data_IF_925768462646
#
_entry.id   IF_925768462646
#
_cell.length_a   1.000
_cell.length_b   1.000
_cell.length_c   1.000
_cell.angle_alpha   90.00
_cell.angle_beta   90.00
_cell.angle_gamma   90.00
#
_symmetry.space_group_name_H-M   'P 1'
#
loop_
_entity.id
_entity.type
_entity.pdbx_description
1 polymer ?
#
# COMPACT_ATOMS: atom_id res chain seq x y z
N UNK A 1 25.59 27.80 51.53
CA UNK A 1 23.93 27.93 51.10
C UNK A 1 24.08 29.16 49.97
N UNK A 2 24.25 30.03 50.36
CA UNK A 2 24.21 31.08 49.35
C UNK A 2 24.75 31.16 47.92
N UNK A 3 26.03 30.62 48.04
CA UNK A 3 26.85 30.06 46.89
C UNK A 3 26.17 29.18 45.91
N UNK A 4 25.23 28.08 46.59
CA UNK A 4 24.90 26.96 45.77
C UNK A 4 23.49 27.88 45.03
N UNK A 5 22.42 28.44 46.13
CA UNK A 5 21.70 29.34 45.27
C UNK A 5 22.21 30.00 43.71
N UNK A 6 23.40 30.58 43.91
CA UNK A 6 23.75 30.81 42.90
C UNK A 6 24.24 30.33 41.78
N UNK A 7 24.58 29.24 41.75
CA UNK A 7 25.02 27.98 40.74
C UNK A 7 23.64 27.46 40.07
N UNK A 8 22.28 27.14 41.19
CA UNK A 8 21.18 26.58 40.84
C UNK A 8 20.23 27.49 40.39
N UNK A 9 20.38 28.95 40.14
CA UNK A 9 19.80 29.83 39.40
C UNK A 9 20.86 30.08 38.06
N UNK A 10 21.87 29.87 38.01
CA UNK A 10 22.74 29.56 36.35
C UNK A 10 22.63 28.60 36.04
N UNK A 11 21.96 27.45 36.42
CA UNK A 11 21.94 26.46 35.56
C UNK A 11 20.23 26.33 35.18
N UNK A 12 19.47 27.21 36.03
CA UNK A 12 17.72 27.43 35.11
C UNK A 12 17.84 28.43 34.32
N UNK A 13 18.73 28.93 33.68
CA UNK A 13 18.69 29.86 32.85
C UNK A 13 19.13 29.17 31.34
N UNK A 14 19.39 27.86 31.54
CA UNK A 14 19.99 26.91 30.11
C UNK A 14 18.53 26.16 30.13
N UNK A 15 17.20 26.19 30.56
CA UNK A 15 16.53 25.28 30.57
C UNK A 15 15.37 25.74 29.37
N UNK A 16 15.12 25.14 28.26
CA UNK A 16 14.37 25.65 27.49
C UNK A 16 14.50 26.37 26.01
N UNK A 17 15.17 25.71 25.36
CA UNK A 17 15.14 26.06 24.04
C UNK A 17 13.70 24.98 23.67
N UNK A 18 12.37 24.92 23.84
CA UNK A 18 11.63 24.31 23.47
C UNK A 18 11.92 24.18 21.50
N UNK A 19 11.68 22.97 21.10
CA UNK A 19 11.83 22.81 19.80
C UNK A 19 10.29 23.80 18.98
N UNK A 20 10.25 23.84 18.16
CA UNK A 20 9.32 24.17 17.25
C UNK A 20 9.29 23.74 16.21
N UNK A 21 8.09 22.86 16.09
CA UNK A 21 6.98 22.04 15.31
C UNK A 21 7.84 22.48 13.98
N UNK A 22 8.16 23.95 14.20
CA UNK A 22 8.56 24.19 12.56
C UNK A 22 10.02 23.59 12.35
N UNK A 23 10.89 23.66 13.08
CA UNK A 23 11.87 23.28 13.30
C UNK A 23 12.03 22.13 12.73
N UNK A 24 11.15 20.84 13.67
CA UNK A 24 10.82 19.67 13.64
C UNK A 24 10.27 19.29 12.53
N UNK A 25 9.60 20.02 11.82
CA UNK A 25 9.30 19.27 10.53
C UNK A 25 10.37 19.43 8.98
N UNK A 26 10.96 20.26 9.61
CA UNK A 26 12.34 20.97 8.34
C UNK A 26 13.31 19.79 8.73
N UNK A 27 13.42 19.42 10.06
CA UNK A 27 14.04 18.29 10.46
C UNK A 27 13.63 17.16 9.71
N UNK A 28 12.98 16.58 9.89
CA UNK A 28 12.30 15.24 9.26
C UNK A 28 12.21 15.53 7.69
N UNK A 29 12.15 16.46 7.06
CA UNK A 29 11.79 17.11 5.37
C UNK A 29 13.01 16.73 5.12
N UNK A 30 14.26 17.20 5.63
CA UNK A 30 15.30 16.73 5.19
C UNK A 30 16.01 15.48 5.83
N UNK A 31 15.83 14.85 6.86
CA UNK A 31 15.81 13.24 7.09
C UNK A 31 15.59 12.34 5.85
N UNK A 32 13.91 12.81 6.30
CA UNK A 32 13.28 12.14 4.48
C UNK A 32 14.21 11.97 3.35
N UNK A 33 14.71 13.20 2.35
CA UNK A 33 15.56 13.39 1.82
C UNK A 33 16.78 12.27 2.21
N UNK A 34 17.29 12.34 3.11
CA UNK A 34 18.49 11.76 3.25
C UNK A 34 18.66 10.66 2.45
N UNK A 35 17.43 9.87 3.41
CA UNK A 35 17.06 8.77 3.63
C UNK A 35 16.60 7.80 2.75
N UNK A 36 15.96 9.00 1.36
CA UNK A 36 15.94 8.78 0.06
C UNK A 36 16.57 8.59 -0.61
N UNK A 37 17.70 9.53 -0.54
CA UNK A 37 19.13 9.33 -1.44
C UNK A 37 19.94 7.87 -0.87
N UNK A 38 19.69 7.69 0.49
CA UNK A 38 20.52 6.56 1.12
C UNK A 38 19.61 4.91 0.00
N UNK A 39 18.12 4.98 -0.10
CA UNK A 39 17.77 4.39 0.33
C UNK A 39 17.35 3.35 1.72
N UNK A 40 17.07 3.84 2.16
CA UNK A 40 17.02 3.68 3.68
C UNK A 40 15.58 3.76 3.65
N UNK A 41 14.78 2.35 3.57
CA UNK A 41 13.51 2.42 3.50
C UNK A 41 12.72 2.53 5.14
N UNK A 42 13.55 1.97 5.96
CA UNK A 42 13.26 2.43 7.57
C UNK A 42 13.27 4.06 7.88
N UNK A 43 14.50 4.30 7.55
CA UNK A 43 14.50 5.74 8.02
C UNK A 43 13.83 6.45 7.00
N UNK A 44 12.86 6.85 5.71
CA UNK A 44 11.99 6.50 5.06
C UNK A 44 10.61 6.90 5.74
N UNK A 45 10.54 5.37 6.10
CA UNK A 45 9.10 5.34 7.17
C UNK A 45 9.26 6.07 8.48
N UNK A 46 10.20 6.02 9.12
CA UNK A 46 10.40 7.02 10.08
C UNK A 46 10.35 8.56 9.98
N UNK A 47 10.97 8.94 9.22
CA UNK A 47 10.34 10.38 8.67
C UNK A 47 9.22 10.37 8.09
N UNK A 48 8.68 10.06 7.54
CA UNK A 48 6.88 10.64 6.93
C UNK A 48 6.22 10.12 8.10
N UNK A 49 6.45 9.07 9.14
CA UNK A 49 5.61 8.94 10.43
C UNK A 49 5.90 10.02 11.23
N UNK A 50 6.22 11.08 11.35
CA UNK A 50 7.29 11.66 11.99
C UNK A 50 6.05 13.16 11.53
N UNK A 51 6.53 13.28 10.05
CA UNK A 51 5.60 14.25 9.46
C UNK A 51 4.20 13.87 9.83
N UNK A 52 3.99 13.37 9.30
CA UNK A 52 2.44 12.80 9.47
C UNK A 52 1.98 12.72 11.05
N UNK A 53 2.62 12.69 11.86
CA UNK A 53 1.89 13.63 13.78
C UNK A 53 2.40 14.98 13.57
N UNK A 54 3.08 15.27 13.00
CA UNK A 54 3.66 17.05 13.22
C UNK A 54 2.71 17.42 12.16
N UNK A 55 2.42 17.50 11.14
CA UNK A 55 1.43 18.25 9.55
C UNK A 55 0.81 16.89 9.50
N UNK A 56 -0.42 16.41 9.55
CA UNK A 56 -0.92 15.31 9.47
C UNK A 56 -1.89 15.55 7.47
N UNK A 57 -1.31 14.96 6.65
CA UNK A 57 -2.15 14.87 5.29
C UNK A 57 -2.50 13.72 4.60
N UNK A 58 -3.55 13.29 4.44
CA UNK A 58 -3.89 12.12 4.00
C UNK A 58 -3.04 11.57 2.80
N UNK A 59 -2.62 12.33 1.88
CA UNK A 59 -1.62 11.87 0.99
C UNK A 59 -0.69 11.18 1.18
N UNK A 60 0.41 12.06 2.52
CA UNK A 60 1.71 11.49 3.53
C UNK A 60 1.06 10.20 3.92
N UNK A 61 -0.29 9.72 4.03
CA UNK A 61 -0.69 8.51 4.83
C UNK A 61 -0.56 7.39 4.11
N UNK A 62 -1.32 7.79 3.20
CA UNK A 62 -1.49 7.29 1.90
C UNK A 62 0.06 6.44 1.14
N UNK A 63 1.17 7.38 1.36
CA UNK A 63 2.12 6.78 0.36
C UNK A 63 3.24 5.99 1.54
N UNK A 64 2.74 6.13 2.76
CA UNK A 64 3.28 5.53 4.31
C UNK A 64 2.56 4.19 3.67
N UNK A 65 1.51 3.96 3.80
CA UNK A 65 0.90 2.48 3.43
C UNK A 65 0.99 2.03 2.30
N UNK A 66 1.16 2.69 1.09
CA UNK A 66 2.35 2.17 -0.11
C UNK A 66 3.86 1.45 0.06
N UNK A 67 4.47 2.33 0.99
CA UNK A 67 5.53 1.98 1.22
C UNK A 67 5.99 0.41 2.36
N UNK A 68 4.48 0.33 3.49
CA UNK A 68 4.03 -0.66 4.21
C UNK A 68 4.27 -1.45 3.11
N UNK A 69 3.26 -1.80 1.89
CA UNK A 69 2.27 -2.74 1.68
C UNK A 69 3.75 -3.39 0.54
N UNK A 70 4.70 -2.32 -0.02
CA UNK A 70 5.82 -2.85 -1.11
C UNK A 70 6.78 -3.51 -0.28
N UNK A 71 6.66 -3.33 1.27
CA UNK A 71 8.01 -3.76 2.11
C UNK A 71 6.87 -5.37 2.73
N UNK A 72 6.44 -5.88 2.45
CA UNK A 72 5.15 -6.76 2.67
C UNK A 72 4.36 -6.49 3.69
N UNK A 73 4.53 -5.30 4.48
CA UNK A 73 4.05 -5.02 5.93
C UNK A 73 2.46 -4.74 5.74
N UNK A 74 1.33 -5.70 5.19
CA UNK A 74 0.36 -5.61 5.08
C UNK A 74 -0.74 -5.05 6.33
N UNK A 75 -0.42 -5.61 7.53
CA UNK A 75 -1.47 -5.07 8.50
C UNK A 75 -0.79 -3.49 8.82
N UNK A 76 0.58 -3.44 8.79
CA UNK A 76 0.54 -1.98 8.76
C UNK A 76 0.19 -0.71 8.05
N UNK A 77 -0.15 -1.33 6.62
CA UNK A 77 -0.17 -0.51 5.60
C UNK A 77 -1.88 -0.29 5.89
N UNK A 78 -2.73 -1.42 6.25
CA UNK A 78 -3.86 -1.62 6.34
C UNK A 78 -4.24 -1.01 7.90
N UNK A 79 -3.39 -0.05 9.02
CA UNK A 79 -3.28 0.37 10.23
C UNK A 79 -3.13 1.73 10.00
N UNK A 80 -2.60 2.06 8.55
CA UNK A 80 -2.36 3.41 8.65
C UNK A 80 -3.17 3.96 7.49
N UNK A 81 -3.73 3.17 7.18
CA UNK A 81 -5.25 4.44 6.21
C UNK A 81 -6.66 3.34 6.20
N UNK A 82 -6.25 2.38 6.80
CA UNK A 82 -8.06 1.49 7.04
C UNK A 82 -8.24 0.16 6.19
N UNK A 83 -9.38 -0.14 6.08
CA UNK A 83 -9.80 -0.91 5.08
C UNK A 83 -11.53 -0.72 4.44
N UNK A 84 -11.82 0.19 5.11
CA UNK A 84 -13.23 0.83 5.17
C UNK A 84 -13.00 1.29 3.31
N UNK A 85 -14.31 1.52 2.60
CA UNK A 85 -14.14 1.94 1.20
C UNK A 85 -14.75 3.52 1.11
N UNK A 86 -13.86 4.43 1.14
CA UNK A 86 -14.27 5.74 0.96
C UNK A 86 -14.81 6.18 -0.35
N UNK A 87 -15.49 7.28 -0.57
CA UNK A 87 -15.61 7.59 -2.04
C UNK A 87 -15.01 8.61 -2.31
N UNK A 88 -13.96 9.42 -1.47
CA UNK A 88 -12.35 9.78 -1.94
C UNK A 88 -11.60 9.31 -1.52
N UNK A 89 -11.50 7.98 -1.12
CA UNK A 89 -10.41 7.11 -1.59
C UNK A 89 -9.28 7.89 -2.88
N UNK A 90 -7.97 7.88 -2.58
CA UNK A 90 -6.87 7.95 -3.55
C UNK A 90 -6.95 6.88 -4.46
N UNK A 91 -6.13 7.00 -5.61
CA UNK A 91 -6.27 5.34 -6.29
C UNK A 91 -4.89 4.67 -5.93
N UNK A 92 -4.25 5.37 -4.79
CA UNK A 92 -2.89 4.71 -4.04
C UNK A 92 -3.59 3.87 -3.07
N UNK A 93 -4.85 4.77 -2.52
CA UNK A 93 -5.08 3.86 -0.99
C UNK A 93 -6.46 2.78 -1.62
N UNK A 94 -7.19 2.74 -2.44
CA UNK A 94 -7.28 1.64 -3.17
C UNK A 94 -6.93 0.69 -3.87
N UNK A 95 -5.62 0.94 -4.12
CA UNK A 95 -4.24 -0.38 -4.21
C UNK A 95 -4.08 -0.44 -3.20
N UNK A 96 -3.50 0.02 -2.35
CA UNK A 96 -3.45 -0.45 -0.73
C UNK A 96 -4.29 -1.35 -0.06
N UNK A 97 -5.30 -1.40 -0.03
CA UNK A 97 -6.43 -1.79 0.48
C UNK A 97 -6.37 -3.06 -0.08
N UNK A 98 -7.03 -3.12 -1.99
CA UNK A 98 -7.25 -4.55 -2.65
C UNK A 98 -6.11 -5.37 -2.21
N UNK A 99 -5.02 -4.99 -2.35
CA UNK A 99 -3.89 -5.71 -2.54
C UNK A 99 -3.47 -6.13 -1.22
N UNK A 100 -3.60 -5.82 -0.41
CA UNK A 100 -2.90 -5.75 1.00
C UNK A 100 -3.87 -6.96 2.27
N UNK A 101 -5.14 -6.61 1.49
CA UNK A 101 -6.62 -7.13 2.06
C UNK A 101 -6.34 -8.54 1.18
N UNK A 102 -6.26 -8.89 0.10
CA UNK A 102 -5.81 -10.22 -0.98
C UNK A 102 -4.96 -10.84 -0.35
N UNK A 103 -3.68 -10.32 -0.31
CA UNK A 103 -2.04 -10.76 0.49
C UNK A 103 -2.35 -11.64 2.09
N UNK A 104 -3.47 -10.65 2.61
CA UNK A 104 -3.80 -11.28 3.89
C UNK A 104 -4.91 -12.69 3.99
N UNK A 105 -5.48 -12.99 2.59
CA UNK A 105 -6.19 -13.92 2.50
C UNK A 105 -7.54 -13.43 2.91
N UNK A 106 -7.77 -12.23 3.07
CA UNK A 106 -9.02 -11.86 3.00
C UNK A 106 -10.07 -10.85 1.88
N UNK A 107 -10.07 -12.24 1.06
CA UNK A 107 -10.63 -11.90 -0.87
C UNK A 107 -11.63 -11.34 -0.72
N UNK A 108 -12.73 -11.98 0.06
CA UNK A 108 -14.15 -10.90 -0.24
C UNK A 108 -14.54 -9.60 0.50
N UNK A 109 -13.07 -9.41 0.87
CA UNK A 109 -12.87 -7.71 1.77
C UNK A 109 -12.09 -7.00 0.63
N UNK A 110 -11.24 -7.85 -0.15
CA UNK A 110 -10.47 -7.02 -1.32
C UNK A 110 -11.45 -7.08 -2.52
N UNK A 111 -12.40 -7.43 -2.50
CA UNK A 111 -13.15 -7.41 -3.93
C UNK A 111 -13.65 -6.14 -4.27
N UNK A 112 -14.33 -5.59 -3.26
CA UNK A 112 -15.12 -4.19 -3.88
C UNK A 112 -14.05 -2.93 -4.23
N UNK A 113 -12.54 -3.20 -3.88
CA UNK A 113 -11.72 -2.25 -4.58
C UNK A 113 -11.08 -2.62 -5.68
N UNK A 114 -10.91 -3.98 -5.67
CA UNK A 114 -10.75 -4.15 -7.34
C UNK A 114 -11.39 -3.99 -8.50
N UNK A 115 -12.77 -3.86 -8.32
CA UNK A 115 -13.88 -3.82 -8.98
C UNK A 115 -14.07 -2.44 -8.80
N UNK A 116 -13.39 -1.45 -8.16
CA UNK A 116 -13.58 0.07 -7.80
C UNK A 116 -12.52 0.44 -9.19
N UNK A 117 -11.26 -0.32 -8.90
CA UNK A 117 -9.86 0.37 -9.77
C UNK A 117 -10.13 -0.24 -10.97
N UNK A 118 -11.03 -1.45 -11.60
CA UNK A 118 -11.81 -1.86 -12.81
C UNK A 118 -12.60 -1.19 -13.34
N UNK A 119 -13.43 -0.44 -13.00
CA UNK A 119 -14.11 0.57 -12.89
C UNK A 119 -13.55 1.73 -13.65
N UNK A 120 -12.81 2.21 -12.79
CA UNK A 120 -12.12 3.09 -13.05
C UNK A 120 -11.22 3.15 -14.51
N UNK A 121 -10.35 1.86 -14.35
CA UNK A 121 -9.32 2.06 -15.72
C UNK A 121 -9.44 0.99 -16.57
N UNK A 122 -10.64 -0.36 -16.09
CA UNK A 122 -10.65 -1.34 -17.56
C UNK A 122 -9.25 -1.87 -17.76
N UNK A 123 -8.38 -2.15 -16.62
CA UNK A 123 -7.49 -3.13 -17.05
C UNK A 123 -7.44 -4.49 -16.53
N UNK A 124 -6.93 -5.11 -17.87
CA UNK A 124 -6.98 -6.20 -18.03
C UNK A 124 -6.53 -7.06 -16.84
N UNK A 125 -5.45 -6.12 -16.25
CA UNK A 125 -4.54 -7.02 -14.84
C UNK A 125 -5.45 -7.42 -14.06
N UNK A 126 -5.94 -6.25 -13.53
CA UNK A 126 -6.69 -5.67 -12.29
C UNK A 126 -8.52 -6.86 -12.70
N UNK A 127 -8.75 -7.16 -14.15
CA UNK A 127 -9.67 -7.94 -14.66
C UNK A 127 -9.33 -9.38 -14.06
N UNK A 128 -7.84 -9.58 -14.30
CA UNK A 128 -7.54 -11.24 -13.61
C UNK A 128 -7.73 -11.78 -12.45
N UNK A 129 -6.93 -10.42 -11.29
CA UNK A 129 -7.48 -10.51 -9.58
C UNK A 129 -8.68 -10.67 -9.64
N UNK A 130 -9.52 -10.19 -9.92
CA UNK A 130 -11.37 -10.24 -9.79
C UNK A 130 -11.38 -11.34 -10.36
N UNK A 131 -11.59 -12.39 -11.12
CA UNK A 131 -11.46 -13.60 -12.05
C UNK A 131 -11.14 -14.56 -10.73
N UNK A 132 -9.64 -14.12 -10.59
CA UNK A 132 -9.18 -15.27 -9.12
C UNK A 132 -9.74 -15.29 -7.86
N UNK A 133 -10.20 -14.08 -7.47
CA UNK A 133 -11.31 -13.84 -6.20
C UNK A 133 -12.62 -14.45 -6.74
N UNK A 134 -13.25 -14.21 -7.79
CA UNK A 134 -14.27 -15.00 -8.08
C UNK A 134 -14.57 -16.77 -8.22
N UNK A 135 -13.63 -16.69 -8.87
CA UNK A 135 -12.90 -18.44 -8.70
C UNK A 135 -12.54 -19.19 -7.08
N UNK A 136 -12.31 -18.11 -6.60
CA UNK A 136 -11.87 -18.65 -4.96
C UNK A 136 -13.19 -18.54 -3.78
N UNK A 137 -14.24 -18.25 -4.41
CA UNK A 137 -15.61 -18.02 -4.08
C UNK A 137 -16.29 -18.80 -4.48
N UNK A 138 -15.99 -19.36 -5.30
CA UNK A 138 -16.57 -20.26 -6.29
C UNK A 138 -17.94 -20.04 -6.78
N UNK A 139 -17.95 -17.99 -7.54
CA UNK A 139 -18.66 -17.42 -7.88
C UNK A 139 -18.32 -17.76 -9.48
N UNK A 140 -18.56 -18.84 -10.20
CA UNK A 140 -17.15 -19.63 -11.60
C UNK A 140 -18.53 -18.39 -12.85
N UNK A 141 -19.79 -18.24 -12.82
CA UNK A 141 -20.70 -17.38 -13.35
C UNK A 141 -19.86 -16.00 -14.07
N UNK A 142 -19.65 -14.66 -12.82
CA UNK A 142 -19.01 -14.05 -12.54
C UNK A 142 -17.29 -13.85 -12.97
N UNK A 143 -16.46 -15.06 -12.44
CA UNK A 143 -14.96 -15.66 -12.99
C UNK A 143 -14.93 -15.27 -14.72
N UNK A 144 -15.97 -16.06 -15.51
CA UNK A 144 -16.54 -16.58 -16.67
C UNK A 144 -16.39 -15.27 -17.59
N UNK A 145 -17.40 -14.06 -17.04
CA UNK A 145 -17.07 -12.66 -17.83
C UNK A 145 -15.90 -11.77 -17.38
N UNK A 146 -15.22 -11.62 -16.41
CA UNK A 146 -13.34 -11.65 -16.45
C UNK A 146 -12.76 -12.10 -17.12
N UNK A 147 -12.70 -13.45 -17.28
CA UNK A 147 -11.41 -14.52 -18.05
C UNK A 147 -12.22 -13.96 -19.76
N UNK A 148 -12.97 -13.74 -19.95
CA UNK A 148 -13.68 -13.27 -21.52
C UNK A 148 -13.15 -11.62 -22.03
N UNK A 149 -13.01 -10.92 -20.74
CA UNK A 149 -13.02 -9.60 -21.12
C UNK A 149 -11.49 -9.64 -21.31
N UNK A 150 -10.52 -10.33 -20.21
CA UNK A 150 -9.49 -10.41 -20.22
C UNK A 150 -8.57 -11.06 -21.54
N UNK A 151 -9.32 -12.03 -22.05
CA UNK A 151 -8.60 -13.13 -23.27
C UNK A 151 -8.91 -11.70 -24.37
N UNK A 152 -10.01 -10.90 -24.27
CA UNK A 152 -10.03 -10.48 -25.31
C UNK A 152 -9.03 -8.62 -25.46
N UNK A 153 -8.84 -8.12 -24.07
CA UNK A 153 -8.58 -7.19 -24.06
C UNK A 153 -6.85 -7.69 -23.61
N UNK A 154 -6.68 -8.45 -23.28
CA UNK A 154 -4.94 -8.31 -22.47
C UNK A 154 -3.90 -8.22 -24.27
N UNK A 155 -2.86 -7.48 -24.11
CA UNK A 155 -1.90 -7.22 -24.85
C UNK A 155 -0.85 -8.22 -24.44
N UNK A 156 0.28 -8.20 -25.62
CA UNK A 156 0.78 -9.59 -25.85
C UNK A 156 2.37 -8.65 -24.63
N UNK A 157 2.22 -7.50 -24.47
CA UNK A 157 3.03 -6.86 -23.20
C UNK A 157 3.23 -7.12 -21.88
N UNK A 158 1.50 -7.45 -21.93
CA UNK A 158 0.96 -7.53 -20.27
C UNK A 158 1.52 -9.01 -19.76
N UNK A 159 1.92 -9.37 -18.66
CA UNK A 159 2.01 -10.67 -17.97
C UNK A 159 1.30 -10.32 -16.58
N UNK A 160 1.44 -11.62 -16.28
CA UNK A 160 0.99 -12.15 -14.48
C UNK A 160 2.39 -13.38 -14.60
N UNK A 161 2.74 -11.96 -13.22
CA UNK A 161 3.54 -13.02 -12.30
C UNK A 161 3.18 -13.72 -11.06
N UNK A 162 3.85 -15.06 -10.61
CA UNK A 162 3.70 -15.76 -9.98
C UNK A 162 5.04 -15.81 -9.23
N UNK A 163 4.50 -16.05 -7.86
CA UNK A 163 5.40 -16.62 -6.58
C UNK A 163 4.83 -17.56 -5.96
N UNK A 164 5.22 -18.96 -6.57
CA UNK A 164 4.86 -19.86 -5.81
C UNK A 164 6.41 -20.35 -5.00
N UNK A 165 6.45 -21.60 -4.70
CA UNK A 165 7.47 -22.41 -3.85
C UNK A 165 8.66 -22.51 -5.27
N UNK A 166 8.33 -22.34 -6.23
CA UNK A 166 9.79 -21.93 -7.58
C UNK A 166 10.36 -20.15 -7.17
N UNK A 167 11.20 -20.58 -8.01
CA UNK A 167 11.75 -19.37 -8.20
C UNK A 167 10.48 -18.16 -9.25
N UNK A 168 10.33 -17.47 -8.88
CA UNK A 168 9.32 -16.07 -9.72
C UNK A 168 9.13 -16.03 -11.21
N UNK A 169 8.47 -16.18 -11.35
CA UNK A 169 8.46 -16.39 -12.88
C UNK A 169 7.10 -15.72 -13.62
N UNK A 170 6.95 -15.31 -15.10
CA UNK A 170 6.18 -14.57 -15.55
C UNK A 170 5.75 -14.53 -16.61
N UNK A 171 4.26 -15.29 -16.83
CA UNK A 171 3.46 -15.22 -18.12
C UNK A 171 3.11 -14.81 -18.63
N UNK A 172 3.01 -14.46 -20.09
CA UNK A 172 1.62 -13.92 -20.82
C UNK A 172 0.34 -13.87 -19.92
N UNK A 173 0.11 -12.62 -20.08
CA UNK A 173 -1.62 -12.43 -19.17
C UNK A 173 -3.04 -13.22 -19.89
N UNK A 174 -2.62 -13.52 -21.48
CA UNK A 174 -3.61 -13.92 -22.06
C UNK A 174 -3.39 -15.98 -21.11
N UNK A 175 -2.32 -16.25 -21.06
CA UNK A 175 -2.26 -17.45 -20.64
C UNK A 175 -2.33 -17.49 -19.62
N UNK A 176 -2.68 -16.41 -18.56
CA UNK A 176 -3.10 -17.08 -17.15
C UNK A 176 -4.38 -17.11 -17.41
N UNK A 177 -4.96 -16.00 -17.98
CA UNK A 177 -6.49 -16.10 -18.09
C UNK A 177 -6.78 -17.55 -18.41
N UNK A 178 -6.61 -18.28 -19.82
CA UNK A 178 -6.62 -19.45 -20.14
C UNK A 178 -6.81 -20.72 -19.20
N UNK A 179 -5.74 -20.38 -18.33
CA UNK A 179 -5.42 -21.19 -17.35
C UNK A 179 -6.90 -20.96 -16.15
N UNK A 180 -7.32 -19.69 -15.91
CA UNK A 180 -8.39 -20.00 -15.05
C UNK A 180 -9.23 -20.29 -15.25
N UNK A 181 -9.49 -20.17 -17.37
CA UNK A 181 -10.62 -20.83 -18.11
C UNK A 181 -10.62 -22.35 -17.45
N UNK A 182 -9.56 -22.71 -17.64
CA UNK A 182 -9.92 -24.54 -17.39
C UNK A 182 -9.96 -24.68 -16.01
N UNK A 183 -9.50 -24.12 -14.99
CA UNK A 183 -10.10 -24.30 -13.64
C UNK A 183 -11.70 -23.85 -13.73
N UNK A 184 -12.11 -23.10 -14.23
CA UNK A 184 -13.47 -22.90 -14.47
C UNK A 184 -14.25 -23.81 -14.27
N UNK A 185 -13.89 -24.64 -16.03
CA UNK A 185 -14.21 -25.62 -16.40
C UNK A 185 -14.58 -27.27 -15.82
N UNK A 186 -13.66 -27.59 -14.39
CA UNK A 186 -13.36 -28.27 -14.18
C UNK A 186 -13.93 -28.55 -12.78
N UNK A 187 -14.52 -27.36 -12.03
CA UNK A 187 -14.99 -27.11 -11.03
C UNK A 187 -16.63 -27.40 -11.18
#
# INVERSE_FOLDING_TARGET
MKNILYVCALTFSMGVSAQSNTELVKHFEAYYKQMRTQGDTQGVINAITHLNILKPLEAEKDTLAYIYLNEGQFNQALNTIGFEQKVNDSDIALEVKAVALKSLEQIELALPFYQTIYNKTKNPVVAYEIAEIFLQLNKLVEAKQYIAFGLDNATEKQGKAFYETQQPYQVPLKAAFLYLGCLVEVQ
#
